data_IF_144672697905
#
_entry.id   IF_144672697905
#
_cell.length_a   1.000
_cell.length_b   1.000
_cell.length_c   1.000
_cell.angle_alpha   90.00
_cell.angle_beta   90.00
_cell.angle_gamma   90.00
#
_symmetry.space_group_name_H-M   'P 1'
#
loop_
_entity.id
_entity.type
_entity.pdbx_description
1 polymer ?
#
# COMPACT_ATOMS: atom_id res chain seq x y z
N UNK A 1 39.57 5.95 18.64
CA UNK A 1 38.78 5.73 17.51
C UNK A 1 37.24 5.46 17.74
N UNK A 2 36.43 5.88 18.52
CA UNK A 2 34.97 5.59 18.41
C UNK A 2 34.95 5.65 16.88
N UNK A 3 34.37 4.40 16.75
CA UNK A 3 33.26 3.87 15.70
C UNK A 3 32.07 3.62 16.26
N UNK A 4 31.69 5.35 15.49
CA UNK A 4 29.54 5.23 15.78
C UNK A 4 29.35 4.13 14.60
N UNK A 5 28.43 3.02 14.69
CA UNK A 5 27.87 3.03 14.06
C UNK A 5 26.30 3.29 14.27
N UNK A 6 25.85 4.30 13.27
CA UNK A 6 24.73 4.53 13.42
C UNK A 6 23.93 3.52 12.14
N UNK A 7 23.31 2.75 13.49
CA UNK A 7 22.25 1.47 13.07
C UNK A 7 20.58 2.63 12.77
N UNK A 8 20.95 2.81 11.47
CA UNK A 8 19.65 3.58 11.16
C UNK A 8 18.89 2.08 10.50
N UNK A 9 18.08 1.99 11.88
CA UNK A 9 16.77 1.13 11.12
C UNK A 9 16.38 2.20 10.74
N UNK A 10 15.38 1.94 9.51
CA UNK A 10 14.57 2.72 9.10
C UNK A 10 13.57 2.25 10.03
N UNK A 11 12.39 3.19 10.67
CA UNK A 11 11.08 2.80 10.87
C UNK A 11 10.37 2.11 10.17
N UNK A 12 9.86 0.60 10.58
CA UNK A 12 9.18 0.17 9.80
C UNK A 12 8.24 1.09 9.39
N UNK A 13 7.08 0.89 8.25
CA UNK A 13 6.24 2.36 7.66
C UNK A 13 5.21 2.03 8.56
N UNK A 14 4.70 3.07 9.46
CA UNK A 14 3.64 2.77 10.09
C UNK A 14 1.64 2.96 9.48
N UNK A 15 2.54 3.04 8.37
CA UNK A 15 1.01 3.40 6.80
C UNK A 15 1.65 1.79 6.03
N UNK A 16 0.30 1.71 5.42
CA UNK A 16 0.10 1.47 3.83
C UNK A 16 0.06 2.61 3.29
N UNK A 17 1.23 2.55 1.98
CA UNK A 17 0.88 4.20 1.09
C UNK A 17 1.39 3.95 -0.06
N UNK A 18 0.84 4.71 -0.96
CA UNK A 18 1.57 4.33 -2.49
C UNK A 18 0.49 5.49 -3.48
N UNK A 19 0.70 4.88 -4.72
CA UNK A 19 -0.39 5.61 -5.97
C UNK A 19 -0.87 4.91 -6.65
N UNK A 20 -2.30 4.76 -7.20
CA UNK A 20 -3.53 4.64 -7.72
C UNK A 20 -3.93 5.26 -9.25
N UNK A 21 -2.98 5.05 -10.33
CA UNK A 21 -3.38 5.02 -11.66
C UNK A 21 -3.97 4.53 -12.18
N UNK A 22 -4.25 4.91 -13.47
CA UNK A 22 -4.82 4.13 -14.74
C UNK A 22 -3.90 3.62 -15.62
N UNK A 23 -3.91 2.88 -16.86
CA UNK A 23 -2.83 2.17 -17.36
C UNK A 23 -2.69 3.54 -18.60
N UNK A 24 -3.12 4.53 -18.66
CA UNK A 24 -2.96 5.70 -19.36
C UNK A 24 -1.84 6.70 -18.60
N UNK A 25 -1.84 6.51 -17.00
CA UNK A 25 -0.98 7.12 -16.37
C UNK A 25 -1.71 8.35 -15.67
N UNK A 26 -3.04 8.70 -15.94
CA UNK A 26 -3.66 9.57 -15.03
C UNK A 26 -4.22 8.71 -13.35
N UNK A 27 -4.12 9.93 -12.84
CA UNK A 27 -4.03 9.64 -11.28
C UNK A 27 -5.38 9.62 -11.27
N UNK A 28 -5.89 8.14 -9.73
CA UNK A 28 -7.48 8.21 -9.60
C UNK A 28 -7.61 8.57 -8.42
N UNK A 29 -8.24 9.89 -8.47
CA UNK A 29 -8.86 10.22 -7.32
C UNK A 29 -10.03 9.83 -6.70
N UNK A 30 -10.35 9.82 -5.35
CA UNK A 30 -11.27 9.49 -4.26
C UNK A 30 -11.53 7.81 -4.67
N UNK A 31 -10.93 7.01 -5.01
CA UNK A 31 -10.65 5.72 -4.55
C UNK A 31 -10.33 5.01 -3.20
N UNK A 32 -11.58 4.41 -3.10
CA UNK A 32 -11.49 3.83 -1.64
C UNK A 32 -10.48 3.08 -1.98
N UNK A 33 -9.71 2.66 -0.36
CA UNK A 33 -8.51 1.81 0.16
C UNK A 33 -8.98 1.55 1.26
N UNK A 34 -9.25 0.23 1.90
CA UNK A 34 -9.33 -0.55 3.07
C UNK A 34 -8.64 -1.65 3.65
N UNK A 35 -8.37 -1.86 4.42
CA UNK A 35 -7.67 -2.97 4.91
C UNK A 35 -8.58 -4.09 5.05
N UNK A 36 -8.30 -5.23 4.13
CA UNK A 36 -9.42 -6.43 4.61
C UNK A 36 -9.71 -6.80 5.64
N UNK A 37 -10.83 -7.59 5.79
CA UNK A 37 -11.35 -7.72 7.41
C UNK A 37 -11.33 -6.65 8.17
N UNK A 38 -10.90 -5.23 8.41
CA UNK A 38 -11.11 -4.50 9.19
C UNK A 38 -11.81 -3.39 8.50
N UNK A 39 -12.31 -2.77 10.24
CA UNK A 39 -12.87 -1.22 9.76
C UNK A 39 -12.11 0.07 9.78
N UNK A 40 -10.75 -0.06 8.84
CA UNK A 40 -9.94 0.93 8.00
C UNK A 40 -10.14 1.17 6.59
N UNK A 41 -10.30 2.31 6.55
CA UNK A 41 -10.30 2.64 5.15
C UNK A 41 -9.45 4.29 5.00
N UNK A 42 -9.35 4.39 3.98
CA UNK A 42 -8.61 5.97 3.32
C UNK A 42 -8.87 5.77 1.56
N UNK A 43 -8.94 7.43 1.38
CA UNK A 43 -9.51 7.50 -0.50
C UNK A 43 -8.10 8.28 -0.92
N UNK A 44 -8.27 7.97 -1.89
CA UNK A 44 -6.89 8.67 -2.78
C UNK A 44 -7.19 9.93 -2.98
N UNK A 45 -5.87 11.11 -2.76
CA UNK A 45 -6.15 12.29 -2.90
C UNK A 45 -6.35 12.88 -4.68
N UNK A 46 -5.94 13.73 -5.10
CA UNK A 46 -5.79 14.34 -6.48
C UNK A 46 -4.92 13.83 -7.53
N UNK A 47 -3.78 13.37 -6.21
CA UNK A 47 -2.57 12.73 -7.28
C UNK A 47 -2.37 11.25 -6.89
N UNK A 48 -3.75 10.65 -6.75
CA UNK A 48 -3.91 9.34 -6.50
C UNK A 48 -2.83 8.65 -5.52
N UNK A 49 -3.05 9.48 -5.18
CA UNK A 49 -1.83 9.23 -3.67
C UNK A 49 -2.77 8.51 -2.30
N UNK A 50 -2.98 7.60 -1.91
CA UNK A 50 -2.67 7.02 -0.86
C UNK A 50 -2.21 6.82 0.50
N UNK A 51 -2.71 7.26 1.82
CA UNK A 51 -1.83 6.68 3.16
C UNK A 51 -2.87 5.99 3.95
N UNK A 52 -3.07 5.02 4.62
CA UNK A 52 -3.68 4.14 5.73
C UNK A 52 -2.56 3.73 6.90
N UNK A 53 -3.15 4.50 7.57
CA UNK A 53 -2.62 3.82 8.99
C UNK A 53 -2.57 2.23 8.87
N UNK A 54 -1.37 1.45 9.42
CA UNK A 54 -1.69 0.25 10.01
C UNK A 54 -1.77 -0.45 11.62
N UNK A 55 -2.03 -1.43 11.45
CA UNK A 55 -1.89 -1.84 13.17
C UNK A 55 -0.63 -2.19 13.04
N UNK A 56 -0.14 -2.02 14.25
CA UNK A 56 1.47 -2.31 14.57
C UNK A 56 1.94 -3.91 14.45
N UNK A 57 0.32 -4.75 15.07
CA UNK A 57 0.67 -5.94 15.17
C UNK A 57 0.18 -7.41 13.72
N UNK A 58 -0.42 -6.49 12.72
CA UNK A 58 -0.35 -6.94 11.44
C UNK A 58 -0.26 -6.33 10.28
N UNK A 59 -0.39 -7.55 9.24
CA UNK A 59 -0.06 -6.61 7.93
C UNK A 59 -1.53 -7.61 7.33
N UNK A 60 -2.40 -6.79 7.05
CA UNK A 60 -3.63 -7.40 5.92
C UNK A 60 -3.07 -6.88 4.44
N UNK A 61 -4.23 -7.63 3.60
CA UNK A 61 -4.07 -7.24 1.91
C UNK A 61 -5.07 -5.69 2.08
N UNK A 62 -5.13 -5.29 1.26
CA UNK A 62 -5.82 -3.86 0.30
C UNK A 62 -6.52 -4.27 -0.08
N UNK A 63 -8.10 -3.67 0.06
CA UNK A 63 -9.25 -3.90 -0.87
C UNK A 63 -9.45 -2.59 -1.40
N UNK A 64 -9.35 -2.39 -2.87
CA UNK A 64 -9.40 -1.51 -3.54
C UNK A 64 -10.90 -1.33 -3.98
N UNK A 65 -11.62 0.20 -4.04
CA UNK A 65 -13.28 -0.17 -4.51
C UNK A 65 -12.92 1.32 -5.14
N UNK A 66 -13.99 0.84 -6.49
CA UNK A 66 -14.83 2.31 -7.06
C UNK A 66 -16.28 2.00 -6.18
N UNK A 67 -16.62 3.11 -6.43
CA UNK A 67 -18.17 3.04 -5.83
C UNK A 67 -18.80 2.14 -4.13
N UNK A 68 -18.71 1.46 -4.30
CA UNK A 68 -19.15 0.34 -3.01
C UNK A 68 -19.10 -0.97 -4.04
N UNK A 69 -18.53 -1.12 -5.03
CA UNK A 69 -18.03 -2.65 -5.64
C UNK A 69 -16.15 -2.87 -5.62
N UNK A 70 -16.07 -3.89 -5.09
CA UNK A 70 -14.16 -4.28 -4.94
C UNK A 70 -13.81 -4.30 -6.84
N UNK A 71 -12.92 -3.67 -7.27
CA UNK A 71 -12.77 -3.93 -8.04
C UNK A 71 -11.31 -4.79 -8.40
N UNK A 72 -10.46 -4.29 -6.96
CA UNK A 72 -9.19 -5.10 -6.99
C UNK A 72 -8.66 -5.56 -5.23
N UNK A 73 -7.49 -6.05 -5.55
CA UNK A 73 -7.18 -6.84 -4.29
C UNK A 73 -5.38 -6.45 -4.28
N UNK A 74 -4.87 -5.85 -3.25
CA UNK A 74 -3.59 -5.39 -3.19
C UNK A 74 -2.91 -6.35 -2.23
N UNK A 75 -2.03 -7.41 -2.69
CA UNK A 75 -1.15 -8.30 -1.72
C UNK A 75 -0.15 -7.55 -1.21
N UNK A 76 -0.59 -7.32 0.19
CA UNK A 76 0.95 -6.50 0.97
C UNK A 76 1.90 -7.44 0.73
N UNK A 77 1.73 -9.00 1.42
CA UNK A 77 2.70 -9.87 1.70
C UNK A 77 2.59 -10.94 0.49
N UNK A 78 3.72 -11.49 0.00
CA UNK A 78 3.84 -12.64 -1.19
C UNK A 78 4.74 -13.12 -1.55
N UNK A 79 5.20 -14.43 -1.67
CA UNK A 79 6.73 -14.92 -2.31
C UNK A 79 6.75 -15.45 -3.70
N UNK A 80 7.86 -15.07 -3.74
CA UNK A 80 7.75 -16.17 -5.23
C UNK A 80 8.84 -17.27 -5.04
N UNK A 81 8.11 -18.55 -5.63
CA UNK A 81 8.60 -19.85 -5.34
C UNK A 81 9.04 -19.88 -4.03
N UNK A 82 8.48 -19.53 -2.85
CA UNK A 82 8.79 -19.64 -1.27
C UNK A 82 9.92 -19.24 -0.37
N UNK A 83 10.95 -18.76 -1.45
CA UNK A 83 12.40 -18.50 -1.57
C UNK A 83 12.78 -17.18 -0.77
N UNK A 84 11.75 -16.10 -1.31
CA UNK A 84 11.94 -14.81 -1.08
C UNK A 84 10.16 -14.06 -0.43
N UNK A 85 10.27 -13.70 0.48
CA UNK A 85 9.04 -12.80 1.33
C UNK A 85 9.16 -11.21 0.80
N UNK A 86 8.24 -10.80 -0.11
CA UNK A 86 8.40 -9.39 -0.59
C UNK A 86 7.30 -8.63 -0.32
N UNK A 87 7.31 -7.52 0.17
CA UNK A 87 6.28 -6.38 0.32
C UNK A 87 5.36 -5.62 -0.72
N UNK A 88 4.71 -4.85 -0.55
CA UNK A 88 4.08 -4.47 -1.30
C UNK A 88 3.14 -3.14 -0.32
N UNK A 89 3.11 -1.96 -0.83
CA UNK A 89 2.48 -0.77 -0.53
C UNK A 89 2.72 -0.05 1.26
N UNK A 90 3.92 -0.69 1.86
CA UNK A 90 4.58 -0.77 3.00
C UNK A 90 6.29 -0.57 2.98
N UNK A 91 6.88 0.14 4.20
CA UNK A 91 8.25 0.07 4.17
C UNK A 91 8.41 1.28 3.76
N UNK A 92 7.64 1.89 3.07
CA UNK A 92 8.23 3.82 2.55
C UNK A 92 8.63 3.38 1.56
N UNK A 93 7.92 2.12 0.58
CA UNK A 93 8.19 2.08 -0.80
C UNK A 93 7.18 2.95 -1.73
N UNK A 94 7.75 3.26 -2.54
CA UNK A 94 7.14 3.94 -3.47
C UNK A 94 6.27 3.60 -4.63
N UNK A 95 5.60 2.41 -4.19
CA UNK A 95 4.55 1.35 -5.09
C UNK A 95 3.33 2.06 -6.11
N UNK A 96 3.21 1.71 -6.84
CA UNK A 96 1.83 1.76 -7.57
C UNK A 96 1.09 0.98 -8.21
N UNK A 97 -0.08 1.25 -7.95
CA UNK A 97 -0.98 0.47 -8.46
C UNK A 97 -1.45 0.72 -9.79
N UNK A 98 -1.83 -0.06 -11.33
CA UNK A 98 -2.50 0.62 -12.36
C UNK A 98 -3.93 -0.68 -12.54
N UNK A 99 -4.93 0.33 -12.65
CA UNK A 99 -5.98 -0.44 -12.95
C UNK A 99 -7.15 0.52 -13.67
N UNK A 100 -7.73 -0.05 -15.14
CA UNK A 100 -8.58 0.74 -15.61
C UNK A 100 -10.14 -0.06 -14.97
N UNK A 101 -10.99 0.91 -14.89
CA UNK A 101 -12.36 0.87 -14.74
C UNK A 101 -13.15 -0.10 -16.33
N UNK A 102 -13.58 -0.99 -16.01
CA UNK A 102 -14.48 -1.64 -16.79
C UNK A 102 -15.85 -0.89 -16.96
#
# INVERSE_FOLDING_TARGET
>A
MAVSFINSCTPSSKSYEGYIYNHQKKPLENIKVCEQNKNNCTYTNDKGFFQLRKDKNSIGDLLVFNRESTIDTIKTVWSQHGEKINFSFIEGKNDTLFIDFK
#
